data_IF_390904776576
#
_entry.id   IF_390904776576
#
_cell.length_a   1.000
_cell.length_b   1.000
_cell.length_c   1.000
_cell.angle_alpha   90.00
_cell.angle_beta   90.00
_cell.angle_gamma   90.00
#
_symmetry.space_group_name_H-M   'P 1'
#
loop_
_entity.id
_entity.type
_entity.pdbx_description
1 polymer ?
#
# COMPACT_ATOMS: atom_id res chain seq x y z
N UNK A 1 11.24 1.88 -18.80
CA UNK A 1 10.90 1.52 -17.63
C UNK A 1 12.30 1.06 -17.08
N UNK A 2 12.65 1.39 -15.76
CA UNK A 2 13.91 1.23 -15.12
C UNK A 2 14.10 -0.09 -14.82
N UNK A 3 15.30 -0.67 -14.77
CA UNK A 3 15.42 -1.74 -14.32
C UNK A 3 14.90 -2.11 -12.66
N UNK A 4 14.41 -3.03 -12.42
CA UNK A 4 14.03 -3.58 -11.48
C UNK A 4 15.18 -3.18 -10.26
N UNK A 5 14.75 -2.38 -8.71
CA UNK A 5 15.50 -2.46 -7.73
C UNK A 5 16.19 -4.29 -7.67
N UNK A 6 17.49 -4.41 -7.45
CA UNK A 6 18.18 -5.46 -7.66
C UNK A 6 18.02 -6.19 -6.33
N UNK A 7 17.13 -5.26 -4.98
CA UNK A 7 16.58 -5.70 -4.01
C UNK A 7 15.29 -6.44 -4.15
N UNK A 8 14.73 -5.80 -4.78
CA UNK A 8 13.43 -6.10 -5.04
C UNK A 8 12.64 -7.90 -5.82
N UNK A 9 12.27 -8.30 -5.50
CA UNK A 9 12.13 -9.44 -6.09
C UNK A 9 10.14 -9.62 -5.84
N UNK A 10 9.74 -9.30 -7.22
CA UNK A 10 8.03 -9.22 -7.42
C UNK A 10 7.55 -10.81 -7.56
N UNK A 11 6.93 -10.87 -6.38
CA UNK A 11 6.73 -12.32 -5.93
C UNK A 11 5.50 -11.87 -6.71
N UNK A 12 4.77 -11.18 -6.97
CA UNK A 12 3.39 -11.74 -7.95
C UNK A 12 4.02 -12.00 -9.26
N UNK A 13 4.31 -11.51 -9.83
CA UNK A 13 4.84 -11.68 -11.01
C UNK A 13 5.26 -12.67 -11.66
N UNK A 14 6.22 -13.79 -10.74
CA UNK A 14 6.54 -14.95 -10.12
C UNK A 14 5.41 -16.10 -10.40
N UNK A 15 4.17 -15.24 -9.50
CA UNK A 15 3.26 -16.45 -9.71
C UNK A 15 2.13 -16.26 -11.08
N UNK A 16 2.00 -14.94 -11.17
CA UNK A 16 1.45 -15.00 -12.91
C UNK A 16 2.31 -15.91 -14.11
N UNK A 17 3.66 -15.79 -14.04
CA UNK A 17 4.17 -16.79 -14.93
C UNK A 17 3.97 -18.10 -14.28
N UNK A 18 3.21 -19.05 -13.40
CA UNK A 18 3.36 -20.26 -12.99
C UNK A 18 1.78 -20.62 -13.14
N UNK A 19 0.99 -19.76 -12.40
CA UNK A 19 -0.65 -19.86 -12.09
C UNK A 19 -1.28 -18.32 -12.08
N UNK A 20 -1.48 -17.81 -12.97
CA UNK A 20 -2.05 -16.72 -12.93
C UNK A 20 -3.84 -16.44 -12.69
N UNK A 21 -4.31 -17.58 -13.18
CA UNK A 21 -5.68 -17.88 -13.21
C UNK A 21 -5.81 -18.32 -11.71
N UNK A 22 -5.22 -18.76 -10.74
CA UNK A 22 -5.36 -19.26 -9.33
C UNK A 22 -5.70 -18.42 -8.45
N UNK A 23 -6.37 -19.05 -7.36
CA UNK A 23 -6.71 -17.80 -6.53
C UNK A 23 -5.60 -16.84 -5.76
N UNK A 24 -5.56 -15.86 -5.87
CA UNK A 24 -4.11 -14.95 -5.02
C UNK A 24 -4.83 -14.37 -3.70
N UNK A 25 -6.19 -14.17 -3.97
CA UNK A 25 -6.40 -13.31 -2.13
C UNK A 25 -7.93 -13.14 -2.59
N UNK A 26 -8.61 -13.40 -1.39
CA UNK A 26 -9.61 -13.60 -1.07
C UNK A 26 -10.34 -12.63 0.07
N UNK A 27 -10.73 -11.46 -0.13
CA UNK A 27 -11.23 -10.89 1.04
C UNK A 27 -12.46 -10.84 1.40
N UNK A 28 -12.59 -11.43 2.48
CA UNK A 28 -13.64 -12.25 3.15
C UNK A 28 -14.63 -11.20 3.83
N UNK A 29 -13.89 -9.80 3.99
CA UNK A 29 -14.62 -9.05 4.66
C UNK A 29 -15.99 -8.13 3.94
N UNK A 30 -15.26 -7.79 2.34
CA UNK A 30 -15.70 -7.69 1.09
C UNK A 30 -16.42 -8.50 -0.03
N UNK A 31 -15.97 -9.62 0.85
CA UNK A 31 -16.90 -10.90 -0.52
C UNK A 31 -15.59 -10.82 -1.87
N UNK A 32 -14.47 -10.20 -1.86
CA UNK A 32 -13.63 -9.98 -3.37
C UNK A 32 -12.48 -11.12 -3.24
N UNK A 33 -12.66 -12.03 -3.79
CA UNK A 33 -11.54 -13.05 -4.70
C UNK A 33 -11.20 -12.10 -6.00
N UNK A 34 -9.67 -12.53 -5.79
CA UNK A 34 -8.65 -12.03 -7.34
C UNK A 34 -7.64 -13.48 -7.18
N UNK A 35 -7.94 -13.80 -8.65
CA UNK A 35 -6.48 -14.01 -9.20
C UNK A 35 -5.45 -13.23 -9.19
N UNK A 36 -4.01 -14.09 -9.32
CA UNK A 36 -2.70 -13.59 -9.74
C UNK A 36 -3.09 -12.55 -10.55
N UNK A 37 -3.27 -13.05 -11.53
CA UNK A 37 -3.47 -11.67 -12.99
C UNK A 37 -4.09 -10.69 -12.59
N UNK A 38 -5.28 -10.49 -11.53
CA UNK A 38 -6.45 -10.05 -11.55
C UNK A 38 -5.50 -8.89 -10.48
N UNK A 39 -5.16 -9.43 -9.02
CA UNK A 39 -3.89 -8.88 -7.86
C UNK A 39 -3.74 -8.12 -8.36
N UNK A 40 -2.66 -8.86 -9.56
CA UNK A 40 -1.58 -7.82 -10.52
C UNK A 40 -1.54 -6.51 -11.12
N UNK A 41 -2.77 -6.78 -11.72
CA UNK A 41 -3.79 -5.75 -13.03
C UNK A 41 -3.92 -4.35 -11.72
N UNK A 42 -4.92 -4.98 -10.34
CA UNK A 42 -4.53 -3.89 -9.63
C UNK A 42 -3.80 -3.03 -8.58
N UNK A 43 -2.43 -3.97 -8.50
CA UNK A 43 -1.34 -3.40 -8.27
C UNK A 43 -0.74 -2.63 -8.84
N UNK A 44 -0.65 -2.95 -10.31
CA UNK A 44 -0.13 -2.19 -11.28
C UNK A 44 -0.57 -0.95 -11.67
N UNK A 45 -1.74 -0.59 -11.62
CA UNK A 45 -2.92 0.15 -11.84
C UNK A 45 -3.15 1.22 -10.65
N UNK A 46 -2.47 0.66 -9.49
CA UNK A 46 -2.16 1.65 -8.30
C UNK A 46 -0.25 2.00 -8.26
N UNK A 47 0.22 1.63 -8.73
CA UNK A 47 1.65 1.49 -8.59
C UNK A 47 1.93 2.87 -9.79
N UNK A 48 1.44 2.98 -11.13
CA UNK A 48 1.08 3.65 -12.15
C UNK A 48 0.50 5.00 -11.26
N UNK A 49 -0.38 5.17 -10.90
CA UNK A 49 -1.15 6.18 -10.25
C UNK A 49 -0.46 7.21 -9.15
N UNK A 50 0.48 6.14 -8.59
CA UNK A 50 1.21 6.17 -7.39
C UNK A 50 2.83 7.33 -7.79
N UNK A 51 3.08 6.92 -9.35
CA UNK A 51 3.77 7.41 -9.93
C UNK A 51 3.59 8.76 -10.48
N UNK A 52 2.10 8.82 -11.32
CA UNK A 52 1.46 10.00 -11.63
C UNK A 52 1.62 11.12 -11.16
N UNK A 53 1.46 10.29 -9.81
CA UNK A 53 1.00 11.88 -8.44
C UNK A 53 2.41 12.44 -8.07
N UNK A 54 3.60 11.94 -8.36
CA UNK A 54 5.04 12.50 -8.30
C UNK A 54 5.56 11.79 -7.45
N UNK A 55 4.64 10.51 -6.63
CA UNK A 55 5.84 9.88 -5.72
C UNK A 55 6.59 9.34 -6.21
N UNK A 56 8.13 8.93 -5.96
CA UNK A 56 9.36 8.68 -6.45
C UNK A 56 9.75 7.95 -5.34
N UNK A 57 10.96 6.67 -6.12
CA UNK A 57 11.83 5.63 -4.84
C UNK A 57 12.37 6.49 -4.14
N UNK A 58 12.23 5.60 -2.77
CA UNK A 58 12.74 6.14 -1.42
C UNK A 58 11.78 7.04 -0.71
N UNK A 59 10.60 7.61 -1.21
CA UNK A 59 9.65 8.11 -0.62
C UNK A 59 8.54 6.82 0.45
N UNK A 60 8.55 7.98 1.67
CA UNK A 60 7.59 7.16 2.17
C UNK A 60 5.91 7.32 1.99
N UNK A 61 5.17 6.41 1.86
CA UNK A 61 4.05 5.55 2.19
C UNK A 61 3.18 5.12 3.12
N UNK A 62 2.64 5.76 3.73
CA UNK A 62 2.06 5.46 5.31
C UNK A 62 0.29 4.94 4.92
N UNK A 63 0.22 3.85 5.89
CA UNK A 63 -1.34 3.49 5.84
C UNK A 63 -2.03 3.41 7.23
N UNK A 64 -2.78 3.72 7.30
CA UNK A 64 -3.65 3.76 8.64
C UNK A 64 -5.13 2.96 8.36
N UNK A 65 -5.36 1.46 8.81
CA UNK A 65 -6.55 1.18 8.92
C UNK A 65 -6.49 -0.32 9.14
N UNK A 66 -8.08 -1.08 8.92
CA UNK A 66 -7.88 -2.19 9.36
C UNK A 66 -7.14 -3.25 7.57
N UNK A 67 -7.04 -4.37 8.27
CA UNK A 67 -6.35 -5.13 7.45
C UNK A 67 -7.37 -5.88 5.99
N UNK A 68 -6.92 -5.41 5.06
CA UNK A 68 -8.17 -5.67 3.81
C UNK A 68 -7.51 -6.54 2.16
N UNK A 69 -7.56 -6.23 1.25
CA UNK A 69 -7.33 -6.66 0.09
C UNK A 69 -6.73 -5.51 -0.28
N UNK A 70 -7.14 -3.91 -0.39
CA UNK A 70 -6.50 -2.60 -0.54
C UNK A 70 -5.12 -2.78 0.60
N UNK A 71 -4.89 -2.57 1.64
CA UNK A 71 -4.08 -2.99 2.20
C UNK A 71 -2.83 -3.74 1.40
N UNK A 72 -3.12 -5.36 0.89
CA UNK A 72 -2.30 -5.28 -0.08
C UNK A 72 -2.09 -5.30 -1.28
N UNK A 73 -2.42 -4.52 -1.92
CA UNK A 73 -2.27 -3.71 -3.25
C UNK A 73 -1.31 -2.33 -2.87
N UNK A 74 -2.09 -2.22 -1.97
CA UNK A 74 -0.40 -0.74 -1.14
C UNK A 74 0.30 -0.95 -0.98
N UNK A 75 0.55 -2.08 -0.33
CA UNK A 75 1.82 -2.67 -0.25
C UNK A 75 2.58 -3.39 -1.14
N UNK A 76 2.17 -3.71 -2.02
CA UNK A 76 2.87 -4.30 -3.32
C UNK A 76 2.90 -3.15 -4.50
N UNK A 77 2.10 -2.30 -4.64
CA UNK A 77 2.19 -0.98 -5.37
C UNK A 77 3.39 -0.27 -4.46
N UNK A 78 3.56 -0.07 -3.53
CA UNK A 78 4.65 0.38 -2.85
C UNK A 78 5.93 0.54 -3.17
N UNK A 79 6.03 -0.92 -3.05
CA UNK A 79 7.03 -1.94 -3.37
C UNK A 79 7.67 -1.74 -4.51
N UNK A 80 6.33 -1.94 -5.79
CA UNK A 80 7.09 -2.13 -7.16
C UNK A 80 7.59 -0.54 -7.49
N UNK A 81 7.00 0.41 -6.93
CA UNK A 81 8.12 1.88 -7.21
C UNK A 81 9.15 2.17 -6.43
N UNK A 82 9.47 1.04 -5.86
CA UNK A 82 10.68 1.89 -4.91
C UNK A 82 11.05 2.07 -3.66
N UNK A 83 9.04 2.63 -3.51
CA UNK A 83 8.97 3.62 -1.94
C UNK A 83 8.77 2.50 -1.16
N UNK A 84 9.03 3.02 0.41
CA UNK A 84 9.04 2.72 1.44
C UNK A 84 7.50 2.62 2.20
N UNK A 85 6.84 1.57 2.77
CA UNK A 85 5.89 1.23 3.26
C UNK A 85 5.97 1.35 4.61
N UNK A 86 4.85 2.25 5.47
CA UNK A 86 5.20 2.07 6.97
C UNK A 86 3.56 2.21 7.41
N UNK A 87 3.30 0.76 7.90
CA UNK A 87 1.93 0.52 8.66
C UNK A 87 1.95 1.27 9.45
N UNK A 88 0.85 1.93 10.36
CA UNK A 88 0.53 2.28 11.53
C UNK A 88 -0.16 1.43 12.75
N UNK A 89 -0.19 1.67 13.30
CA UNK A 89 -0.87 0.68 14.29
C UNK A 89 -1.87 1.55 14.69
N UNK A 90 -3.26 0.86 14.34
CA UNK A 90 -4.71 2.12 14.80
C UNK A 90 -4.90 2.22 16.33
N UNK A 91 -4.49 1.35 17.10
CA UNK A 91 -4.26 1.05 18.20
C UNK A 91 -3.71 2.42 19.01
N UNK A 92 -2.87 2.85 18.61
CA UNK A 92 -1.90 4.63 19.04
C UNK A 92 -2.87 5.41 18.65
N UNK A 93 -2.21 6.19 20.08
CA UNK A 93 -3.35 7.80 20.13
C UNK A 93 -2.68 8.68 18.75
N UNK A 94 -3.51 9.54 18.77
CA UNK A 94 -3.52 10.73 17.62
C UNK A 94 -2.11 11.47 17.55
N UNK A 95 -1.58 11.92 19.08
CA UNK A 95 -0.35 12.17 19.23
C UNK A 95 0.72 11.18 18.86
N UNK A 96 0.44 9.97 19.06
CA UNK A 96 1.51 9.28 18.83
C UNK A 96 1.84 8.58 17.82
N UNK A 97 0.63 8.52 16.83
CA UNK A 97 0.77 8.41 15.23
C UNK A 97 1.61 9.80 14.61
N UNK A 98 1.07 11.14 15.08
CA UNK A 98 1.42 12.31 14.89
C UNK A 98 3.27 12.27 15.08
N UNK A 99 3.55 11.86 15.60
CA UNK A 99 4.84 11.20 15.99
C UNK A 99 5.29 10.51 14.38
N UNK A 100 5.22 9.67 14.65
CA UNK A 100 5.18 8.72 13.93
C UNK A 100 5.86 9.51 12.24
N UNK A 101 4.11 10.37 11.67
CA UNK A 101 4.10 10.78 10.76
C UNK A 101 5.25 11.79 10.75
N UNK A 102 5.72 12.33 11.17
CA UNK A 102 6.13 13.52 11.17
C UNK A 102 7.95 13.33 11.43
N UNK A 103 7.97 12.22 11.63
CA UNK A 103 9.50 11.21 11.67
C UNK A 103 9.86 10.62 10.04
N UNK A 104 8.82 10.46 9.44
CA UNK A 104 8.77 9.27 8.96
C UNK A 104 8.59 10.19 7.30
N UNK A 105 8.15 11.48 7.78
CA UNK A 105 7.67 12.74 6.45
C UNK A 105 7.34 12.13 5.18
N UNK A 106 6.12 11.62 5.43
CA UNK A 106 5.74 10.45 4.07
C UNK A 106 4.95 11.78 2.66
N UNK A 107 5.45 10.77 2.18
CA UNK A 107 4.90 11.61 0.37
C UNK A 107 2.64 11.25 1.00
N UNK A 108 2.55 10.67 0.87
CA UNK A 108 1.49 10.06 0.82
C UNK A 108 0.51 9.21 2.20
N UNK A 109 -0.69 9.72 2.86
CA UNK A 109 -1.50 8.52 3.31
C UNK A 109 -2.69 8.26 2.87
N UNK A 110 -2.38 6.86 3.02
CA UNK A 110 -3.58 6.31 2.90
C UNK A 110 -4.47 5.57 4.08
N UNK A 111 -5.39 5.76 4.40
CA UNK A 111 -6.29 5.60 5.58
C UNK A 111 -8.05 5.01 5.10
N UNK A 112 -8.29 3.86 5.66
CA UNK A 112 -9.44 3.42 6.24
C UNK A 112 -10.67 4.38 6.84
N UNK A 113 -11.74 4.57 5.48
CA UNK A 113 -12.59 5.15 5.84
C UNK A 113 -13.10 5.89 7.17
N UNK A 114 -13.04 4.73 8.04
CA UNK A 114 -13.45 4.71 9.56
C UNK A 114 -12.49 5.48 10.34
N UNK A 115 -11.08 5.60 9.88
CA UNK A 115 -10.30 6.39 10.55
C UNK A 115 -9.98 7.39 10.18
N UNK A 116 -11.20 8.50 9.58
CA UNK A 116 -10.73 9.81 9.33
C UNK A 116 -10.72 10.61 10.60
N UNK A 117 -11.52 10.79 11.47
CA UNK A 117 -11.45 11.61 12.37
C UNK A 117 -10.12 11.55 12.89
N UNK A 118 -9.51 10.17 13.15
CA UNK A 118 -8.16 9.98 13.52
C UNK A 118 -7.08 10.74 12.83
N UNK A 119 -6.77 11.14 11.63
CA UNK A 119 -5.90 11.18 10.15
C UNK A 119 -6.65 13.07 10.58
N UNK A 120 -7.83 13.72 10.76
CA UNK A 120 -8.19 14.95 11.32
C UNK A 120 -7.26 15.45 12.30
N UNK A 121 -7.59 14.98 13.61
CA UNK A 121 -7.05 15.31 14.85
C UNK A 121 -5.27 15.14 14.87
N UNK A 122 -4.91 14.32 13.59
CA UNK A 122 -3.24 14.29 13.49
C UNK A 122 -2.76 15.76 12.44
N UNK A 123 -3.72 15.89 11.50
CA UNK A 123 -3.12 16.84 10.88
C UNK A 123 -3.84 18.28 11.51
N UNK A 124 -4.53 18.59 12.30
CA UNK A 124 -4.94 20.04 13.38
C UNK A 124 -3.39 20.15 14.11
N UNK A 125 -3.56 21.44 13.88
CA UNK A 125 -2.42 21.83 14.92
C UNK A 125 -2.70 23.15 15.67
#
# INVERSE_FOLDING_TARGET
MTSPDPLYNDWIHQQIRVRPDCLAVYDLTADRPFTWKQFDERVDALAHWLLHTGIRSGDRIVYLGLNSSDVLEIFFATLRIGAAYVPLNFRLTPPELSFIVSDCTPSAIFYDRSFRDVIDAMTQK
#
